data_IF_610325558729
#
_entry.id   IF_610325558729
#
_cell.length_a   1.000
_cell.length_b   1.000
_cell.length_c   1.000
_cell.angle_alpha   90.00
_cell.angle_beta   90.00
_cell.angle_gamma   90.00
#
_symmetry.space_group_name_H-M   'P 1'
#
loop_
_entity.id
_entity.type
_entity.pdbx_description
1 polymer ?
#
# COMPACT_ATOMS: atom_id res chain seq x y z
N UNK A 1 16.76 -32.08 -14.37
CA UNK A 1 17.94 -31.67 -14.91
C UNK A 1 18.05 -30.00 -15.71
N UNK A 2 16.04 -30.23 -16.21
CA UNK A 2 15.56 -27.98 -16.58
C UNK A 2 16.40 -27.35 -15.39
N UNK A 3 15.03 -28.01 -14.41
CA UNK A 3 14.83 -26.84 -13.67
C UNK A 3 16.04 -26.16 -12.64
N UNK A 4 17.12 -27.22 -12.70
CA UNK A 4 18.49 -26.54 -12.24
C UNK A 4 19.32 -25.97 -12.86
N UNK A 5 19.31 -25.83 -14.33
CA UNK A 5 19.44 -25.38 -15.53
C UNK A 5 19.20 -23.77 -15.55
N UNK A 6 17.44 -23.35 -15.70
CA UNK A 6 17.14 -22.67 -15.86
C UNK A 6 17.17 -21.76 -14.34
N UNK A 7 17.37 -22.24 -13.24
CA UNK A 7 17.83 -21.32 -11.88
C UNK A 7 19.51 -20.92 -12.26
N UNK A 8 20.67 -21.99 -12.03
CA UNK A 8 21.56 -21.57 -12.36
C UNK A 8 21.62 -20.29 -13.46
N UNK A 9 20.70 -20.43 -14.42
CA UNK A 9 20.89 -19.28 -15.95
C UNK A 9 20.07 -17.90 -15.34
N UNK A 10 19.19 -17.94 -14.50
CA UNK A 10 18.39 -17.24 -13.76
C UNK A 10 19.80 -16.45 -12.61
N UNK A 11 20.43 -17.20 -12.03
CA UNK A 11 21.67 -16.90 -11.28
C UNK A 11 22.69 -15.89 -11.96
N UNK A 12 23.00 -16.52 -13.06
CA UNK A 12 24.30 -16.01 -13.57
C UNK A 12 23.85 -14.37 -13.73
N UNK A 13 22.91 -14.57 -14.65
CA UNK A 13 22.33 -13.52 -15.16
C UNK A 13 21.75 -12.14 -14.01
N UNK A 14 21.39 -12.53 -13.13
CA UNK A 14 20.78 -11.97 -11.96
C UNK A 14 22.42 -11.51 -11.30
N UNK A 15 23.75 -12.17 -11.02
CA UNK A 15 24.50 -11.68 -10.53
C UNK A 15 25.53 -10.44 -11.52
N UNK A 16 24.78 -10.62 -12.89
CA UNK A 16 25.82 -9.96 -13.49
C UNK A 16 25.91 -8.00 -12.82
N UNK A 17 27.25 -7.53 -12.69
CA UNK A 17 27.69 -6.17 -12.18
C UNK A 17 26.32 -5.08 -12.72
N UNK A 18 26.44 -5.43 -13.78
CA UNK A 18 24.97 -4.17 -14.29
C UNK A 18 23.25 -4.60 -13.68
N UNK A 19 23.09 -5.59 -13.53
CA UNK A 19 21.99 -6.08 -13.16
C UNK A 19 21.77 -6.20 -10.93
N UNK A 20 23.26 -5.94 -11.32
CA UNK A 20 23.08 -5.74 -9.47
C UNK A 20 22.75 -4.09 -9.08
N UNK A 21 23.71 -3.51 -9.94
CA UNK A 21 23.42 -2.11 -10.08
C UNK A 21 22.31 -1.44 -10.35
N UNK A 22 21.52 -1.87 -11.14
CA UNK A 22 20.19 -1.95 -11.24
C UNK A 22 19.10 -2.20 -10.25
N UNK A 23 19.14 -3.36 -9.70
CA UNK A 23 18.67 -4.05 -8.69
C UNK A 23 18.83 -2.86 -7.30
N UNK A 24 20.38 -2.54 -7.06
CA UNK A 24 20.72 -1.33 -6.35
C UNK A 24 20.09 -0.54 -6.33
N UNK A 25 20.27 0.13 -7.88
CA UNK A 25 19.23 1.37 -7.86
C UNK A 25 17.93 1.53 -7.65
N UNK A 26 17.05 0.46 -7.89
CA UNK A 26 15.74 -0.27 -8.03
C UNK A 26 15.45 0.11 -6.52
N UNK A 27 15.76 -1.00 -5.54
CA UNK A 27 16.20 -0.75 -4.01
C UNK A 27 16.32 0.76 -3.67
N UNK A 28 16.88 1.40 -3.95
CA UNK A 28 17.52 2.96 -2.84
C UNK A 28 16.13 4.08 -3.28
N UNK A 29 16.24 4.06 -4.82
CA UNK A 29 14.85 4.27 -5.29
C UNK A 29 13.63 3.98 -4.76
N UNK A 30 13.19 2.79 -4.83
CA UNK A 30 12.08 2.20 -4.25
C UNK A 30 11.77 2.63 -2.52
N UNK A 31 13.19 2.77 -1.63
CA UNK A 31 13.30 2.60 -0.04
C UNK A 31 13.22 4.72 0.16
N UNK A 32 14.04 5.10 -1.02
CA UNK A 32 13.24 6.52 -0.77
C UNK A 32 11.97 7.21 -0.80
N UNK A 33 11.28 6.58 -2.00
CA UNK A 33 9.56 6.80 -2.05
C UNK A 33 9.18 6.21 -1.05
N UNK A 34 9.54 4.99 -0.64
CA UNK A 34 8.49 4.23 -0.01
C UNK A 34 8.57 4.80 1.62
N UNK A 35 9.42 5.38 2.08
CA UNK A 35 9.89 6.32 3.27
C UNK A 35 8.31 7.78 3.17
N UNK A 36 7.86 7.34 2.07
CA UNK A 36 7.00 8.93 2.19
C UNK A 36 5.45 8.26 2.65
N UNK A 37 5.14 8.61 3.81
CA UNK A 37 3.70 7.80 3.99
C UNK A 37 2.83 8.34 2.97
N UNK A 38 1.62 8.06 2.68
CA UNK A 38 1.00 7.89 1.46
C UNK A 38 1.11 6.90 0.11
N UNK A 39 2.38 6.21 0.28
CA UNK A 39 2.79 5.93 -0.94
C UNK A 39 2.87 3.97 -0.88
N UNK A 40 2.49 3.57 -1.11
CA UNK A 40 2.77 2.04 -1.27
C UNK A 40 3.46 2.10 -2.32
N UNK A 41 4.35 0.74 -2.62
CA UNK A 41 4.96 -0.45 -3.47
C UNK A 41 4.42 -0.06 -4.64
N UNK A 42 2.85 -0.21 -5.13
CA UNK A 42 2.37 -0.38 -5.92
C UNK A 42 2.01 0.90 -6.79
N UNK A 43 2.46 2.36 -6.40
CA UNK A 43 1.85 3.40 -6.55
C UNK A 43 3.60 3.84 -6.85
N UNK A 44 4.64 3.12 -6.27
CA UNK A 44 5.94 3.64 -6.54
C UNK A 44 6.19 3.21 -7.90
N UNK A 45 6.19 1.75 -7.97
CA UNK A 45 6.00 1.24 -9.61
C UNK A 45 5.33 1.94 -10.37
N UNK A 46 4.21 1.63 -10.37
CA UNK A 46 3.65 2.90 -11.50
C UNK A 46 4.25 3.88 -11.86
N UNK A 47 4.26 5.31 -10.84
CA UNK A 47 5.34 6.23 -11.56
C UNK A 47 6.67 5.71 -12.02
N UNK A 48 7.90 4.99 -11.44
CA UNK A 48 9.13 4.40 -12.04
C UNK A 48 8.65 3.86 -12.92
N UNK A 49 7.77 3.17 -13.55
CA UNK A 49 7.34 2.13 -14.86
C UNK A 49 8.39 2.78 -15.81
N UNK A 50 7.77 4.33 -16.32
CA UNK A 50 8.53 4.64 -17.53
C UNK A 50 9.87 4.63 -17.64
N UNK A 51 11.02 4.98 -16.47
CA UNK A 51 11.72 4.65 -16.37
C UNK A 51 12.63 3.38 -16.82
N UNK A 52 11.15 2.14 -17.04
CA UNK A 52 12.08 0.99 -16.91
C UNK A 52 12.05 0.38 -18.52
N UNK A 53 11.12 1.48 -19.59
CA UNK A 53 11.00 1.04 -21.09
C UNK A 53 12.29 1.34 -21.85
N UNK A 54 13.30 2.31 -21.29
CA UNK A 54 15.22 2.62 -21.78
C UNK A 54 15.82 1.55 -21.37
N UNK A 55 15.53 0.18 -20.37
CA UNK A 55 15.91 -0.52 -20.30
C UNK A 55 16.23 -1.86 -20.83
N UNK A 56 16.87 -2.82 -20.91
CA UNK A 56 16.90 -4.02 -21.68
C UNK A 56 15.96 -4.78 -20.76
N UNK A 57 14.70 -5.88 -21.30
CA UNK A 57 13.78 -6.30 -20.05
C UNK A 57 13.87 -7.30 -18.88
N UNK A 58 15.29 -8.04 -18.86
CA UNK A 58 15.55 -8.00 -17.99
C UNK A 58 16.16 -7.29 -16.67
N UNK A 59 16.64 -6.35 -17.17
CA UNK A 59 17.28 -5.20 -16.33
C UNK A 59 16.43 -4.69 -15.74
N UNK A 60 15.23 -4.17 -16.50
CA UNK A 60 13.95 -3.12 -16.13
C UNK A 60 13.08 -4.10 -15.18
N UNK A 61 13.15 -5.29 -15.48
CA UNK A 61 12.25 -6.41 -14.05
C UNK A 61 12.92 -6.64 -12.36
N UNK A 62 14.24 -7.02 -12.92
CA UNK A 62 14.96 -6.72 -11.50
C UNK A 62 14.83 -5.42 -11.04
N UNK A 63 14.77 -4.21 -11.72
CA UNK A 63 14.53 -3.02 -11.00
C UNK A 63 13.26 -2.75 -10.57
N UNK A 64 13.10 -3.11 -11.03
CA UNK A 64 10.57 -3.19 -10.27
C UNK A 64 11.06 -3.95 -9.26
N UNK A 65 11.60 -5.22 -9.65
CA UNK A 65 11.64 -6.12 -7.82
C UNK A 65 12.64 -5.12 -7.20
N UNK A 66 13.38 -4.56 -7.08
CA UNK A 66 14.35 -3.92 -6.38
C UNK A 66 13.83 -2.44 -5.78
N UNK A 67 12.48 -1.67 -6.76
CA UNK A 67 11.79 -1.03 -6.48
C UNK A 67 10.93 -1.35 -5.39
N UNK A 68 9.91 -2.65 -5.80
CA UNK A 68 8.73 -3.14 -4.77
C UNK A 68 9.27 -3.35 -3.43
N UNK A 69 10.88 -3.96 -3.17
CA UNK A 69 10.97 -4.58 -1.82
C UNK A 69 11.53 -3.31 -1.25
N UNK A 70 12.05 -2.43 -2.36
CA UNK A 70 12.56 -0.93 -1.27
C UNK A 70 11.75 0.07 -0.95
N UNK A 71 10.58 0.21 -1.89
CA UNK A 71 9.46 0.66 -1.67
C UNK A 71 8.32 0.17 -0.06
N UNK A 72 8.44 -1.24 -0.27
CA UNK A 72 7.85 -2.00 0.89
C UNK A 72 8.19 -2.02 2.71
N UNK A 73 9.84 -1.94 2.25
CA UNK A 73 10.54 -2.06 3.63
C UNK A 73 10.91 -0.60 4.05
N UNK A 74 10.93 0.67 3.11
CA UNK A 74 10.86 1.93 3.28
C UNK A 74 9.03 2.21 3.48
N UNK A 75 8.47 1.58 3.55
CA UNK A 75 6.66 1.79 4.12
C UNK A 75 6.90 1.38 5.75
N UNK A 76 7.42 0.09 5.69
CA UNK A 76 7.37 -0.42 7.59
C UNK A 76 8.44 0.60 8.19
N UNK A 77 9.55 1.23 7.63
CA UNK A 77 10.36 2.27 8.16
C UNK A 77 10.01 3.24 8.96
N UNK A 78 8.85 3.73 7.94
CA UNK A 78 8.05 4.77 8.19
C UNK A 78 7.09 4.39 9.43
N UNK A 79 6.47 3.28 9.21
CA UNK A 79 5.00 2.42 10.12
C UNK A 79 5.54 2.62 11.96
N UNK A 80 6.92 1.63 11.48
CA UNK A 80 8.22 1.89 13.14
C UNK A 80 8.66 3.73 13.76
N UNK A 81 9.09 4.35 12.91
CA UNK A 81 10.08 5.51 13.27
C UNK A 81 8.80 6.24 13.61
N UNK A 82 7.90 6.18 12.92
CA UNK A 82 6.53 7.66 12.80
C UNK A 82 5.21 7.32 13.40
N UNK A 83 4.85 5.98 12.98
CA UNK A 83 3.51 5.70 13.18
C UNK A 83 2.55 6.01 12.24
N UNK A 84 3.21 6.35 10.93
CA UNK A 84 2.25 6.38 9.76
C UNK A 84 2.92 5.44 8.84
N UNK A 85 2.04 4.69 8.38
CA UNK A 85 2.02 3.17 8.00
C UNK A 85 2.01 3.58 6.04
N UNK A 86 2.98 3.50 5.56
CA UNK A 86 2.56 3.45 3.86
C UNK A 86 1.66 2.67 3.33
N UNK A 87 1.43 1.74 4.00
CA UNK A 87 0.20 0.10 3.46
C UNK A 87 -0.35 -0.26 4.06
N UNK A 88 -1.69 -0.57 3.95
CA UNK A 88 -2.43 -1.16 5.19
C UNK A 88 -2.23 -2.51 5.92
N UNK A 89 -0.81 -3.27 5.56
CA UNK A 89 -0.22 -4.32 6.21
C UNK A 89 0.33 -3.71 7.24
N UNK A 90 1.13 -2.64 7.15
CA UNK A 90 2.01 -2.20 7.74
C UNK A 90 1.32 -1.46 8.78
N UNK A 91 0.07 -1.33 9.16
CA UNK A 91 -0.66 -0.37 10.03
C UNK A 91 -0.59 -1.67 11.46
N UNK A 92 -0.44 -2.90 11.27
CA UNK A 92 0.43 -4.20 11.97
C UNK A 92 0.95 -3.87 12.53
N UNK A 93 2.36 -3.65 11.85
CA UNK A 93 3.58 -3.54 12.18
C UNK A 93 3.58 -2.12 12.84
N UNK A 94 3.12 -0.81 12.71
CA UNK A 94 3.05 0.07 13.82
C UNK A 94 2.64 -0.20 14.85
N UNK A 95 1.75 -0.85 15.14
CA UNK A 95 1.15 -0.99 16.49
C UNK A 95 2.16 -1.08 17.64
N UNK A 96 3.23 -2.52 17.34
CA UNK A 96 4.48 -2.96 18.28
C UNK A 96 5.49 -2.05 17.59
N UNK A 97 5.92 -1.73 16.83
CA UNK A 97 7.03 -1.32 15.97
C UNK A 97 7.47 -0.04 16.37
N UNK A 98 6.41 0.81 16.63
CA UNK A 98 6.21 2.23 16.95
C UNK A 98 6.61 2.51 18.69
N UNK A 99 6.14 1.45 19.62
CA UNK A 99 6.21 1.60 20.60
C UNK A 99 7.98 0.44 21.01
N UNK A 100 7.90 0.24 20.42
CA UNK A 100 9.36 -0.30 20.51
C UNK A 100 10.35 0.73 20.13
N UNK A 101 10.03 1.40 18.64
CA UNK A 101 10.85 3.10 18.67
C UNK A 101 11.11 3.80 19.75
N UNK A 102 9.96 4.36 20.50
CA UNK A 102 9.34 5.13 21.48
C UNK A 102 10.30 4.16 22.74
N UNK A 103 10.51 3.23 22.96
CA UNK A 103 11.64 2.65 23.60
C UNK A 103 12.88 2.59 23.53
N UNK A 104 13.72 3.29 22.77
CA UNK A 104 15.08 3.50 21.89
C UNK A 104 15.45 2.24 21.44
N UNK A 105 14.15 1.15 21.20
CA UNK A 105 14.28 -0.16 20.26
C UNK A 105 14.29 0.36 18.62
N UNK A 106 13.97 1.09 18.28
CA UNK A 106 14.03 1.48 16.79
C UNK A 106 14.63 0.40 15.89
N UNK A 107 16.31 0.78 16.33
CA UNK A 107 17.22 -0.03 15.07
C UNK A 107 16.70 -1.40 15.40
N UNK A 108 16.68 -2.14 15.89
CA UNK A 108 16.06 -3.70 16.68
C UNK A 108 15.20 -3.82 15.89
N UNK A 109 14.01 -3.01 16.22
CA UNK A 109 12.72 -3.54 15.31
C UNK A 109 12.96 -3.04 13.75
N UNK A 110 13.54 -2.59 13.16
CA UNK A 110 13.74 -1.95 11.65
C UNK A 110 14.11 -3.29 11.39
N UNK A 111 15.14 -3.39 12.18
CA UNK A 111 16.47 -4.90 12.02
C UNK A 111 15.83 -6.05 11.51
N UNK A 112 14.23 -6.45 12.50
CA UNK A 112 13.80 -7.39 12.84
C UNK A 112 12.79 -7.74 11.80
N UNK A 113 12.03 -6.24 11.44
CA UNK A 113 11.16 -6.41 10.00
C UNK A 113 12.01 -6.79 8.87
N UNK A 114 13.47 -6.06 8.43
CA UNK A 114 13.92 -6.10 7.51
C UNK A 114 14.23 -7.82 7.30
N UNK A 115 14.83 -8.43 8.76
CA UNK A 115 15.29 -10.10 8.34
C UNK A 115 14.08 -10.74 8.44
N UNK A 116 13.11 -10.40 9.14
CA UNK A 116 11.52 -11.28 8.85
C UNK A 116 11.23 -11.02 7.16
N UNK A 117 11.12 -10.15 6.84
CA UNK A 117 10.88 -9.77 5.10
C UNK A 117 11.78 -10.24 4.36
N UNK A 118 13.09 -10.19 4.87
CA UNK A 118 14.24 -11.13 4.12
C UNK A 118 13.81 -12.90 3.96
N UNK A 119 13.76 -13.34 4.88
CA UNK A 119 13.28 -14.49 4.87
C UNK A 119 11.80 -15.03 4.37
N UNK A 120 10.98 -14.23 4.94
CA UNK A 120 9.99 -15.04 3.97
C UNK A 120 9.81 -14.83 2.64
N UNK A 121 10.42 -13.60 2.11
CA UNK A 121 10.88 -13.23 0.87
C UNK A 121 11.11 -14.14 -0.26
N UNK A 122 11.90 -14.78 0.72
CA UNK A 122 13.50 -15.48 0.21
C UNK A 122 12.37 -17.04 0.14
N UNK A 123 11.80 -17.47 1.36
CA UNK A 123 11.18 -18.68 0.84
C UNK A 123 9.92 -18.62 0.07
N UNK A 124 9.40 -17.35 -0.26
CA UNK A 124 8.15 -17.23 -1.24
C UNK A 124 8.76 -17.48 -2.38
N UNK A 125 9.75 -16.98 -2.61
CA UNK A 125 10.12 -16.90 -4.33
C UNK A 125 10.78 -18.44 -4.54
N UNK A 126 11.60 -18.85 -3.88
CA UNK A 126 11.64 -20.23 -3.70
C UNK A 126 10.27 -20.98 -4.30
N UNK A 127 9.04 -21.09 -3.62
CA UNK A 127 8.35 -21.59 -2.90
C UNK A 127 7.71 -21.53 -4.45
N UNK A 128 7.36 -20.26 -5.14
CA UNK A 128 7.17 -19.81 -6.12
C UNK A 128 8.32 -19.99 -7.62
N UNK A 129 9.22 -20.61 -7.27
CA UNK A 129 10.02 -20.87 -8.41
C UNK A 129 10.15 -22.22 -8.91
N UNK A 130 9.77 -23.42 -7.67
CA UNK A 130 9.05 -24.57 -7.94
C UNK A 130 7.71 -24.51 -8.39
N UNK A 131 6.89 -23.74 -7.40
CA UNK A 131 5.50 -24.20 -8.02
C UNK A 131 4.82 -23.13 -9.37
N UNK A 132 6.02 -22.00 -9.43
CA UNK A 132 5.54 -22.22 -10.77
C UNK A 132 5.27 -22.25 -11.99
N UNK A 133 5.72 -23.38 -12.86
CA UNK A 133 5.23 -24.35 -13.96
C UNK A 133 4.07 -24.48 -13.63
N UNK A 134 4.22 -25.38 -12.43
CA UNK A 134 2.17 -26.19 -12.46
C UNK A 134 1.29 -25.19 -12.26
N UNK A 135 1.60 -23.85 -11.44
CA UNK A 135 0.62 -22.77 -10.88
C UNK A 135 0.47 -22.16 -12.61
N UNK A 136 1.27 -21.88 -13.26
CA UNK A 136 1.29 -21.06 -14.60
C UNK A 136 0.16 -22.48 -15.48
N UNK A 137 0.13 -23.29 -15.87
CA UNK A 137 -0.12 -24.23 -16.74
C UNK A 137 -1.73 -24.17 -15.95
N UNK A 138 -1.92 -24.45 -14.77
CA UNK A 138 -3.08 -24.19 -14.10
C UNK A 138 -4.08 -22.62 -13.87
N UNK A 139 -3.24 -21.51 -14.11
CA UNK A 139 -3.77 -20.48 -14.40
C UNK A 139 -4.13 -20.45 -15.55
N UNK A 140 -3.42 -20.51 -16.84
CA UNK A 140 -3.96 -20.60 -18.14
C UNK A 140 -5.48 -21.37 -18.64
N UNK A 141 -5.65 -22.55 -17.78
CA UNK A 141 -6.83 -23.25 -17.58
C UNK A 141 -8.25 -22.53 -17.01
N UNK A 142 -8.14 -21.36 -16.23
CA UNK A 142 -9.08 -20.87 -15.58
C UNK A 142 -10.17 -20.38 -16.70
N UNK A 143 -11.35 -20.83 -16.91
CA UNK A 143 -12.04 -19.84 -17.61
C UNK A 143 -12.68 -18.82 -16.50
N UNK A 144 -14.11 -18.13 -16.84
CA UNK A 144 -14.69 -16.78 -16.23
C UNK A 144 -15.38 -17.64 -14.80
N UNK A 145 -15.77 -19.22 -14.98
CA UNK A 145 -16.38 -19.72 -13.61
C UNK A 145 -15.22 -19.70 -12.42
N UNK A 146 -14.19 -20.72 -13.00
CA UNK A 146 -13.08 -20.30 -12.35
C UNK A 146 -13.00 -18.96 -11.35
N UNK A 147 -12.23 -18.13 -12.11
CA UNK A 147 -12.18 -16.76 -11.59
C UNK A 147 -13.43 -16.26 -10.73
N UNK A 148 -14.82 -16.28 -11.25
CA UNK A 148 -15.37 -16.46 -9.79
C UNK A 148 -15.52 -16.88 -8.73
N UNK A 149 -15.80 -18.13 -8.77
CA UNK A 149 -15.51 -19.31 -8.04
C UNK A 149 -14.34 -19.30 -6.76
N UNK A 150 -13.11 -18.90 -7.59
CA UNK A 150 -12.06 -18.60 -6.53
C UNK A 150 -11.98 -17.41 -5.80
N UNK A 151 -12.74 -15.98 -6.43
CA UNK A 151 -13.02 -14.98 -5.77
C UNK A 151 -14.19 -14.70 -4.36
N UNK A 152 -15.67 -15.51 -4.91
CA UNK A 152 -16.53 -16.14 -4.08
C UNK A 152 -15.66 -16.78 -2.63
N UNK A 153 -14.89 -17.73 -2.83
CA UNK A 153 -13.69 -18.67 -1.77
C UNK A 153 -13.13 -17.47 -1.31
N UNK A 154 -12.50 -16.54 -1.84
CA UNK A 154 -11.77 -15.57 -1.02
C UNK A 154 -12.89 -14.93 -0.64
N UNK A 155 -13.94 -14.45 -0.52
CA UNK A 155 -15.10 -13.44 -0.26
C UNK A 155 -15.55 -14.19 1.47
N UNK A 156 -15.48 -15.92 0.95
CA UNK A 156 -16.16 -16.62 2.45
C UNK A 156 -14.94 -17.40 3.15
N UNK A 157 -13.99 -17.17 2.72
CA UNK A 157 -12.72 -17.58 3.77
C UNK A 157 -12.33 -16.24 4.75
N UNK A 158 -12.43 -15.12 3.89
CA UNK A 158 -12.75 -13.78 4.92
C UNK A 158 -13.44 -13.43 5.52
N UNK A 159 -14.53 -14.04 5.26
CA UNK A 159 -15.92 -13.98 6.23
C UNK A 159 -15.74 -15.14 7.69
N UNK A 160 -14.67 -16.20 7.33
CA UNK A 160 -14.71 -16.90 8.23
C UNK A 160 -13.55 -16.94 9.68
N UNK A 161 -12.67 -15.69 8.80
CA UNK A 161 -11.54 -15.49 9.31
C UNK A 161 -12.18 -14.29 10.31
N UNK A 162 -12.69 -13.22 10.07
CA UNK A 162 -13.32 -12.40 10.64
C UNK A 162 -13.93 -12.42 11.83
N UNK A 163 -13.16 -11.67 12.93
CA UNK A 163 -13.86 -11.89 14.37
C UNK A 163 -15.11 -11.46 14.99
N UNK A 164 -15.79 -12.17 15.34
CA UNK A 164 -17.46 -11.76 15.21
C UNK A 164 -18.50 -12.27 15.12
N UNK A 165 -19.80 -11.60 14.64
CA UNK A 165 -21.40 -11.47 13.90
C UNK A 165 -21.01 -12.06 12.39
N UNK A 166 -21.02 -13.13 12.07
CA UNK A 166 -20.97 -13.49 10.40
C UNK A 166 -21.87 -12.43 9.68
N UNK A 167 -23.42 -12.03 9.94
CA UNK A 167 -23.76 -11.15 9.29
C UNK A 167 -22.93 -9.80 9.31
N UNK A 168 -22.33 -9.00 10.52
CA UNK A 168 -21.58 -8.01 10.14
C UNK A 168 -20.61 -7.82 8.89
N UNK A 169 -19.56 -9.03 8.88
CA UNK A 169 -18.46 -9.33 8.57
C UNK A 169 -18.75 -9.77 6.55
N UNK A 170 -19.83 -10.26 6.71
CA UNK A 170 -20.90 -9.97 5.55
C UNK A 170 -21.20 -9.01 4.83
N UNK A 171 -21.80 -7.85 5.89
CA UNK A 171 -22.61 -6.71 5.60
C UNK A 171 -20.94 -5.56 5.24
N UNK A 172 -20.08 -5.88 5.98
CA UNK A 172 -18.38 -4.77 5.43
C UNK A 172 -17.94 -5.58 4.53
N UNK A 173 -18.19 -6.59 4.23
CA UNK A 173 -17.39 -7.53 2.90
C UNK A 173 -18.18 -6.87 1.47
N UNK A 174 -19.73 -6.81 1.36
CA UNK A 174 -20.42 -6.54 0.76
C UNK A 174 -20.57 -4.73 0.35
N UNK A 175 -20.36 -4.28 1.97
CA UNK A 175 -20.21 -2.94 1.35
C UNK A 175 -18.84 -2.25 1.00
N UNK A 176 -17.47 -3.00 1.23
CA UNK A 176 -16.29 -2.97 0.62
C UNK A 176 -15.90 -2.90 -0.84
N UNK A 177 -17.12 -4.12 -1.49
CA UNK A 177 -17.08 -4.31 -2.80
C UNK A 177 -17.84 -3.52 -3.73
N UNK A 178 -19.05 -2.95 -3.12
CA UNK A 178 -19.69 -1.61 -2.82
C UNK A 178 -18.78 -0.36 -3.18
N UNK A 179 -18.04 0.09 -2.37
CA UNK A 179 -16.88 1.01 -2.26
C UNK A 179 -15.85 0.74 -3.41
N UNK A 180 -15.36 -0.32 -3.66
CA UNK A 180 -13.91 -0.95 -4.35
C UNK A 180 -14.51 -0.90 -5.65
N UNK A 181 -15.87 -0.79 -6.15
CA UNK A 181 -16.52 -0.90 -7.52
C UNK A 181 -16.64 0.62 -8.09
N UNK A 182 -16.18 1.69 -7.20
CA UNK A 182 -16.16 3.10 -7.52
C UNK A 182 -15.21 3.58 -8.67
N UNK A 183 -15.18 3.71 -9.64
CA UNK A 183 -14.22 4.22 -10.65
C UNK A 183 -14.25 3.32 -12.24
N UNK A 184 -13.25 4.15 -12.83
CA UNK A 184 -13.44 2.81 -14.39
C UNK A 184 -12.69 1.63 -14.08
N UNK A 185 -13.57 0.68 -14.75
CA UNK A 185 -13.03 -0.51 -14.50
C UNK A 185 -12.13 -0.87 -15.48
N UNK A 186 -10.94 -1.35 -15.19
CA UNK A 186 -9.77 -1.57 -15.86
C UNK A 186 -10.31 -2.31 -17.14
N UNK A 187 -11.03 -3.48 -17.00
CA UNK A 187 -11.06 -4.96 -18.57
C UNK A 187 -11.84 -3.91 -19.36
N UNK A 188 -13.34 -2.99 -18.82
CA UNK A 188 -14.26 -2.71 -20.07
C UNK A 188 -13.81 -1.67 -20.08
N UNK A 189 -13.40 -0.38 -19.46
CA UNK A 189 -13.42 0.91 -19.74
C UNK A 189 -14.68 1.35 -19.12
N UNK A 190 -15.72 0.68 -18.19
CA UNK A 190 -16.61 1.81 -18.23
C UNK A 190 -16.81 2.55 -16.73
N UNK A 191 -17.13 3.25 -16.85
CA UNK A 191 -17.52 4.25 -15.02
C UNK A 191 -18.49 3.75 -14.26
N UNK A 192 -18.03 2.98 -12.98
CA UNK A 192 -18.72 2.52 -12.14
C UNK A 192 -19.12 3.36 -10.91
N UNK A 193 -20.35 3.41 -10.48
CA UNK A 193 -20.64 4.59 -9.33
C UNK A 193 -19.22 5.60 -9.12
N UNK A 194 -19.48 6.39 -10.48
CA UNK A 194 -18.63 7.57 -10.68
C UNK A 194 -19.34 8.98 -9.93
N UNK A 195 -20.71 9.06 -10.12
CA UNK A 195 -21.89 9.87 -10.34
C UNK A 195 -20.90 10.54 -10.84
N UNK A 196 -20.53 11.21 -12.30
CA UNK A 196 -19.46 12.05 -13.06
C UNK A 196 -18.83 12.86 -12.29
N UNK A 197 -18.55 12.76 -11.00
CA UNK A 197 -17.18 13.20 -10.20
C UNK A 197 -15.66 12.56 -11.05
N UNK A 198 -15.25 13.37 -11.37
CA UNK A 198 -13.66 12.97 -12.04
C UNK A 198 -12.52 12.86 -11.05
N UNK A 199 -13.00 13.14 -9.55
CA UNK A 199 -12.34 12.69 -8.44
C UNK A 199 -12.10 11.26 -8.44
N UNK A 200 -13.39 10.65 -8.67
CA UNK A 200 -14.00 9.16 -8.03
C UNK A 200 -13.41 8.03 -9.52
N UNK A 201 -12.90 8.85 -10.60
CA UNK A 201 -12.43 7.89 -11.78
C UNK A 201 -11.36 7.07 -10.97
N UNK A 202 -10.54 7.42 -10.35
CA UNK A 202 -9.24 6.47 -9.90
C UNK A 202 -9.87 5.57 -8.78
N UNK A 203 -11.29 5.85 -8.46
CA UNK A 203 -11.73 4.62 -7.68
C UNK A 203 -11.41 5.66 -5.89
N UNK A 204 -12.09 4.81 -4.58
CA UNK A 204 -11.50 4.96 -3.46
C UNK A 204 -10.33 3.80 -2.88
N UNK A 205 -9.57 4.68 -2.96
CA UNK A 205 -8.16 4.67 -2.40
C UNK A 205 -7.93 3.67 -0.94
N UNK A 206 -8.48 2.55 -0.93
CA UNK A 206 -7.80 2.37 0.55
C UNK A 206 -6.82 3.06 1.02
N UNK A 207 -5.73 2.92 1.01
CA UNK A 207 -4.73 3.17 1.37
C UNK A 207 -4.54 4.68 1.40
N UNK A 208 -5.19 5.72 1.00
CA UNK A 208 -5.40 6.72 1.17
C UNK A 208 -6.17 7.43 2.18
N UNK A 209 -7.35 6.11 2.53
CA UNK A 209 -8.30 6.77 3.47
C UNK A 209 -7.43 6.08 4.93
N UNK A 210 -6.58 5.10 4.69
CA UNK A 210 -6.26 4.58 5.96
C UNK A 210 -4.86 5.57 6.26
N UNK A 211 -4.45 6.39 5.60
CA UNK A 211 -3.58 7.07 5.48
C UNK A 211 -3.71 8.44 6.40
N UNK A 212 -5.05 8.84 5.55
CA UNK A 212 -5.96 9.95 6.39
C UNK A 212 -6.11 9.87 7.86
N UNK A 213 -6.99 8.91 7.78
CA UNK A 213 -7.61 8.46 9.20
C UNK A 213 -6.22 8.47 10.57
N UNK A 214 -5.04 7.57 10.03
CA UNK A 214 -3.80 7.52 11.11
C UNK A 214 -3.60 8.76 11.08
N UNK A 215 -2.79 9.45 10.12
CA UNK A 215 -2.23 10.81 9.79
C UNK A 215 -3.10 11.51 10.45
N UNK A 216 -4.25 11.56 10.45
CA UNK A 216 -5.25 12.81 11.25
C UNK A 216 -5.55 12.40 12.48
N UNK A 217 -5.28 11.51 12.96
CA UNK A 217 -5.86 10.81 14.76
C UNK A 217 -4.21 11.30 15.37
N UNK A 218 -3.13 10.94 14.65
CA UNK A 218 -1.92 11.44 15.27
C UNK A 218 -1.52 12.76 15.54
N UNK A 219 -2.30 13.55 14.30
CA UNK A 219 -2.05 15.14 14.51
C UNK A 219 -2.32 15.74 15.32
N UNK A 220 -4.04 15.38 15.82
CA UNK A 220 -5.01 15.21 16.42
C UNK A 220 -4.81 15.15 18.13
N UNK A 221 -4.09 14.08 18.47
CA UNK A 221 -3.54 13.38 19.63
C UNK A 221 -2.16 13.98 20.08
N UNK A 222 -1.13 14.56 19.11
CA UNK A 222 0.05 15.40 19.36
C UNK A 222 -0.72 16.84 19.85
N UNK A 223 -1.67 17.51 18.77
CA UNK A 223 -2.50 18.58 19.67
C UNK A 223 -2.88 18.89 20.57
N UNK A 224 -3.47 17.42 21.40
CA UNK A 224 -4.09 17.37 22.39
C UNK A 224 -2.91 16.88 23.46
N UNK A 225 -1.85 16.51 23.19
CA UNK A 225 -0.68 16.40 24.31
C UNK A 225 0.56 17.08 24.12
N UNK A 226 0.62 18.41 24.35
CA UNK A 226 1.14 19.80 24.55
C UNK A 226 2.51 19.15 25.02
N UNK A 227 2.66 17.90 26.06
CA UNK A 227 3.65 17.32 26.48
C UNK A 227 5.08 16.52 25.60
N UNK A 228 4.40 15.75 24.67
CA UNK A 228 4.99 15.04 24.01
C UNK A 228 6.03 15.20 23.43
N UNK A 229 7.46 15.64 23.64
CA UNK A 229 8.64 16.64 22.80
C UNK A 229 8.67 15.83 21.52
N UNK A 230 8.57 16.81 20.58
CA UNK A 230 8.88 16.18 18.82
C UNK A 230 9.76 15.03 18.24
N UNK A 231 9.26 14.34 17.51
CA UNK A 231 10.07 13.57 16.63
C UNK A 231 10.88 12.94 17.43
N UNK A 232 10.46 11.97 18.46
CA UNK A 232 11.63 11.52 19.13
C UNK A 232 12.71 10.93 18.41
N UNK A 233 13.84 11.19 17.98
CA UNK A 233 15.31 10.62 17.43
C UNK A 233 15.74 9.89 18.78
N UNK A 234 15.32 9.22 19.51
CA UNK A 234 15.79 8.63 20.61
C UNK A 234 17.38 8.13 19.79
N UNK A 235 18.65 8.32 20.11
CA UNK A 235 19.56 8.17 20.16
C UNK A 235 19.50 6.62 19.53
N UNK A 236 19.47 6.58 18.61
CA UNK A 236 19.94 4.85 18.24
C UNK A 236 20.70 3.91 18.99
N UNK A 237 20.36 3.11 20.10
CA UNK A 237 21.06 2.77 21.52
C UNK A 237 21.94 1.46 20.36
N UNK A 238 21.12 0.90 19.62
CA UNK A 238 21.37 -0.73 18.95
C UNK A 238 20.61 -0.92 17.44
N UNK A 239 21.85 -0.77 16.53
CA UNK A 239 21.12 -1.01 15.17
C UNK A 239 20.68 -2.94 14.99
N UNK A 240 21.36 -3.69 15.93
CA UNK A 240 20.84 -5.32 15.54
C UNK A 240 20.10 -5.27 16.70
N UNK A 241 19.38 -6.50 16.52
CA UNK A 241 18.43 -7.28 17.10
C UNK A 241 19.16 -7.97 18.59
N UNK A 242 18.95 -7.83 19.72
CA UNK A 242 19.65 -8.58 20.56
C UNK A 242 19.74 -10.40 20.25
N UNK A 243 20.39 -10.70 21.02
CA UNK A 243 20.16 -12.61 20.83
C UNK A 243 18.73 -13.07 21.47
N UNK A 244 17.91 -12.06 22.48
CA UNK A 244 17.19 -12.48 23.10
C UNK A 244 15.77 -12.06 21.73
N UNK A 245 16.01 -11.20 21.20
CA UNK A 245 15.57 -10.70 20.28
C UNK A 245 15.09 -11.60 18.71
N UNK A 246 16.27 -11.91 18.16
CA UNK A 246 15.79 -13.53 17.71
C UNK A 246 15.62 -14.45 18.02
N UNK A 247 16.00 -14.77 19.02
CA UNK A 247 15.03 -16.14 19.98
C UNK A 247 13.63 -15.18 19.63
N UNK A 248 12.85 -14.53 19.79
CA UNK A 248 11.81 -14.44 19.80
C UNK A 248 10.93 -14.39 18.29
N UNK A 249 12.08 -13.33 17.55
CA UNK A 249 11.76 -13.12 16.58
C UNK A 249 11.38 -14.56 15.79
N UNK A 250 12.36 -15.39 15.43
CA UNK A 250 12.30 -16.36 14.61
C UNK A 250 11.20 -17.14 14.62
N UNK A 251 10.47 -17.78 15.63
CA UNK A 251 9.62 -18.49 15.59
C UNK A 251 8.60 -17.85 14.98
N UNK A 252 8.42 -16.36 15.13
CA UNK A 252 7.41 -15.59 14.87
C UNK A 252 7.03 -15.35 13.19
N UNK A 253 8.43 -15.11 12.67
CA UNK A 253 8.97 -15.07 11.41
C UNK A 253 8.55 -16.43 10.66
N UNK A 254 8.56 -17.44 11.39
CA UNK A 254 8.23 -18.89 10.51
C UNK A 254 6.51 -18.80 10.60
N UNK A 255 5.58 -19.14 11.62
CA UNK A 255 4.77 -18.56 11.43
C UNK A 255 4.34 -17.95 10.67
N UNK A 256 4.58 -16.67 10.85
CA UNK A 256 3.86 -16.07 9.74
C UNK A 256 4.54 -16.14 7.90
N UNK A 257 5.36 -16.38 7.92
CA UNK A 257 5.75 -17.22 6.59
C UNK A 257 4.78 -18.02 6.45
N UNK A 258 4.33 -18.83 7.15
CA UNK A 258 3.51 -20.12 6.83
C UNK A 258 1.73 -19.35 7.28
N UNK A 259 1.56 -18.55 7.76
CA UNK A 259 0.06 -17.77 7.32
C UNK A 259 0.42 -17.07 6.05
N UNK A 260 1.24 -16.66 6.19
CA UNK A 260 1.46 -15.58 4.89
C UNK A 260 1.14 -16.33 3.76
N UNK A 261 1.83 -17.27 3.70
CA UNK A 261 1.82 -18.33 2.67
C UNK A 261 0.03 -18.87 2.01
N UNK A 262 -0.54 -19.38 3.13
CA UNK A 262 -1.45 -19.99 3.34
C UNK A 262 -2.79 -18.64 2.88
N UNK A 263 -2.65 -17.76 3.31
CA UNK A 263 -3.59 -16.44 3.26
C UNK A 263 -3.22 -16.08 1.96
N UNK A 264 -1.79 -15.43 1.59
CA UNK A 264 -1.46 -14.82 0.78
C UNK A 264 -1.93 -15.02 -1.12
N UNK A 265 -2.31 -16.29 -1.05
CA UNK A 265 -2.88 -17.35 -2.13
C UNK A 265 -4.12 -17.02 -2.36
N UNK A 266 -5.13 -16.73 -1.66
CA UNK A 266 -6.74 -16.28 -1.30
C UNK A 266 -6.28 -14.75 -2.21
N UNK A 267 -7.33 -14.42 -3.00
CA UNK A 267 -7.93 -13.54 -3.93
C UNK A 267 -8.70 -12.48 -2.58
N UNK A 268 -7.93 -11.26 -2.64
CA UNK A 268 -8.98 -10.42 -2.01
C UNK A 268 -8.54 -9.66 -0.94
N UNK A 269 -7.26 -8.81 -0.88
CA UNK A 269 -6.35 -8.41 0.21
C UNK A 269 -5.57 -9.30 1.46
N UNK A 270 -5.17 -10.18 0.75
CA UNK A 270 -4.29 -11.32 1.63
C UNK A 270 -3.34 -10.86 2.15
N UNK A 271 -2.35 -9.81 2.35
CA UNK A 271 -1.50 -9.32 2.48
C UNK A 271 -2.23 -8.33 4.13
N UNK A 272 -3.15 -7.71 4.01
CA UNK A 272 -3.55 -6.89 5.30
C UNK A 272 -4.31 -8.17 6.40
N UNK A 273 -4.99 -9.00 5.70
CA UNK A 273 -5.55 -9.99 6.43
C UNK A 273 -4.84 -10.89 7.01
N UNK A 274 -3.23 -11.34 6.23
CA UNK A 274 -2.04 -12.47 6.85
C UNK A 274 -1.49 -11.46 7.86
N UNK A 275 -1.61 -9.75 8.04
CA UNK A 275 -0.66 -9.33 9.11
C UNK A 275 -1.54 -9.32 10.18
N UNK A 276 -2.56 -9.03 9.93
CA UNK A 276 -3.79 -8.81 10.91
C UNK A 276 -3.75 -10.21 11.52
N UNK A 277 -3.97 -11.62 10.57
CA UNK A 277 -4.28 -13.25 11.09
C UNK A 277 -2.86 -13.28 11.89
N UNK A 278 -1.51 -13.52 11.33
CA UNK A 278 -0.06 -13.50 11.94
C UNK A 278 -0.17 -12.91 13.16
N UNK A 279 -0.42 -11.77 13.47
CA UNK A 279 -0.52 -10.50 14.94
C UNK A 279 -1.56 -11.56 15.74
N UNK A 280 -2.71 -11.88 15.38
CA UNK A 280 -3.71 -12.63 16.43
C UNK A 280 -3.26 -13.98 16.60
N UNK A 281 -2.37 -14.56 15.76
CA UNK A 281 -1.72 -15.98 16.53
C UNK A 281 -0.70 -15.60 17.43
N UNK A 282 0.20 -14.78 16.67
CA UNK A 282 1.21 -14.94 17.84
C UNK A 282 1.15 -14.24 19.30
N UNK A 283 -0.32 -13.01 19.23
CA UNK A 283 -1.29 -12.94 20.27
C UNK A 283 -1.35 -13.76 21.14
N UNK A 284 -2.34 -15.05 20.65
CA UNK A 284 -2.91 -15.91 21.23
C UNK A 284 -2.08 -17.37 21.84
N UNK A 285 -0.40 -17.29 20.43
CA UNK A 285 0.05 -18.40 21.25
C UNK A 285 1.32 -17.91 22.44
N UNK A 286 1.95 -16.38 22.47
CA UNK A 286 2.28 -16.03 23.23
C UNK A 286 2.44 -16.29 24.56
N UNK A 287 3.31 -16.46 25.34
CA UNK A 287 3.70 -16.62 26.54
C UNK A 287 3.53 -15.32 27.39
N UNK A 288 3.14 -14.02 26.78
CA UNK A 288 3.06 -12.70 27.02
C UNK A 288 2.14 -11.53 26.60
N UNK A 289 1.13 -12.61 26.63
CA UNK A 289 -0.19 -11.41 25.51
C UNK A 289 -0.23 -9.92 25.94
N UNK A 290 0.08 -10.04 26.67
CA UNK A 290 0.41 -7.82 27.67
C UNK A 290 1.16 -7.70 26.87
N UNK A 291 2.29 -7.93 26.36
CA UNK A 291 3.15 -7.29 25.63
C UNK A 291 2.76 -7.04 24.27
N UNK A 292 1.75 -6.92 23.75
CA UNK A 292 1.65 -6.76 22.52
C UNK A 292 0.75 -5.03 22.32
N UNK A 293 0.90 -5.03 22.07
CA UNK A 293 0.45 -3.44 21.57
C UNK A 293 1.62 -2.05 22.24
N UNK A 294 2.31 -2.86 23.34
CA UNK A 294 3.10 -2.35 24.04
C UNK A 294 4.76 -2.26 23.85
N UNK A 295 4.74 -2.99 22.37
CA UNK A 295 6.62 -3.00 21.93
C UNK A 295 6.84 -4.41 22.02
N UNK A 296 5.95 -5.73 21.83
CA UNK A 296 6.65 -7.37 21.90
C UNK A 296 7.16 -7.07 19.88
N UNK A 297 8.28 -7.87 20.23
CA UNK A 297 9.19 -8.33 19.02
C UNK A 297 8.52 -9.24 18.27
N UNK A 298 7.89 -10.64 18.66
CA UNK A 298 6.81 -10.94 17.94
C UNK A 298 5.48 -10.32 17.32
N UNK A 299 5.10 -9.21 17.80
CA UNK A 299 4.26 -8.44 16.90
C UNK A 299 4.61 -7.69 15.47
N UNK A 300 5.65 -7.83 15.60
CA UNK A 300 6.33 -7.37 14.45
C UNK A 300 6.98 -8.19 13.53
N UNK A 301 7.70 -9.07 14.00
CA UNK A 301 8.19 -10.24 13.05
C UNK A 301 7.54 -11.10 12.66
N UNK A 302 5.87 -11.30 13.21
CA UNK A 302 5.42 -12.27 12.83
C UNK A 302 4.43 -11.50 11.13
N UNK A 303 3.64 -10.16 11.92
CA UNK A 303 3.29 -9.60 10.82
C UNK A 303 3.71 -9.22 9.68
N UNK A 304 5.04 -8.95 9.65
CA UNK A 304 5.83 -8.03 8.62
C UNK A 304 6.32 -9.09 7.90
N UNK A 305 6.80 -10.60 8.53
CA UNK A 305 6.78 -12.05 7.69
C UNK A 305 5.34 -12.20 6.75
N UNK A 306 4.54 -12.10 7.12
CA UNK A 306 3.03 -12.18 7.00
C UNK A 306 3.03 -11.97 6.04
N UNK A 307 3.38 -10.07 5.19
CA UNK A 307 2.95 -8.94 4.53
C UNK A 307 4.44 -9.65 3.41
N UNK A 308 5.23 -9.65 3.78
CA UNK A 308 6.48 -9.29 2.86
C UNK A 308 6.75 -11.00 2.11
N UNK A 309 5.52 -11.90 2.36
CA UNK A 309 5.78 -12.90 1.14
C UNK A 309 4.76 -12.86 -0.06
N UNK A 310 4.83 -11.79 -0.57
CA UNK A 310 4.43 -10.75 -1.85
C UNK A 310 5.40 -10.97 -2.40
N UNK A 311 6.03 -12.07 -3.20
CA UNK A 311 6.51 -12.61 -4.09
C UNK A 311 5.91 -12.45 -5.07
N UNK A 312 5.95 -11.24 -6.44
CA UNK A 312 5.50 -11.46 -7.84
C UNK A 312 4.63 -12.52 -7.59
N UNK A 313 3.18 -12.21 -7.47
CA UNK A 313 1.77 -12.22 -7.89
C UNK A 313 1.83 -11.18 -8.71
N UNK A 314 2.53 -10.30 -9.59
CA UNK A 314 2.05 -9.33 -10.25
C UNK A 314 0.32 -9.65 -10.75
N UNK A 315 -0.60 -8.67 -10.16
CA UNK A 315 -1.59 -8.77 -10.37
C UNK A 315 -2.11 -9.80 -11.62
N UNK A 316 -2.90 -10.90 -11.62
CA UNK A 316 -3.28 -11.88 -12.44
C UNK A 316 -4.31 -11.53 -13.36
N UNK A 317 -4.34 -9.71 -13.70
CA UNK A 317 -5.43 -8.85 -14.16
C UNK A 317 -4.69 -8.28 -15.41
N UNK A 318 -3.52 -8.88 -15.81
CA UNK A 318 -3.04 -9.13 -16.89
C UNK A 318 -3.50 -9.81 -17.68
N UNK A 319 -4.57 -10.24 -18.47
CA UNK A 319 -5.25 -10.88 -19.15
C UNK A 319 -3.91 -11.24 -20.06
N UNK A 320 -3.53 -12.55 -20.71
CA UNK A 320 -2.55 -13.07 -21.38
C UNK A 320 -2.85 -13.07 -22.95
N UNK A 321 -4.22 -12.61 -23.05
CA UNK A 321 -4.10 -11.95 -24.61
C UNK A 321 -4.30 -10.71 -24.88
N UNK A 322 -4.11 -10.08 -23.86
CA UNK A 322 -3.87 -8.49 -24.65
C UNK A 322 -2.72 -7.77 -24.65
N UNK A 323 -1.60 -9.07 -23.97
CA UNK A 323 -0.14 -8.61 -23.93
C UNK A 323 0.02 -8.69 -25.54
N UNK A 324 -0.51 -9.81 -26.28
CA UNK A 324 -0.43 -10.37 -27.78
C UNK A 324 -0.49 -8.67 -28.70
N UNK A 325 -1.49 -8.70 -28.58
CA UNK A 325 -2.39 -7.48 -28.88
C UNK A 325 -1.69 -5.81 -29.39
N UNK A 326 -0.98 -5.90 -28.35
CA UNK A 326 -0.28 -4.46 -27.97
C UNK A 326 1.59 -4.63 -29.20
N UNK A 327 1.59 -5.90 -29.57
CA UNK A 327 2.78 -5.71 -30.56
C UNK A 327 2.65 -6.17 -32.00
N UNK A 328 1.30 -6.72 -32.65
CA UNK A 328 0.56 -6.91 -33.62
C UNK A 328 0.08 -5.60 -34.25
N UNK A 329 0.74 -4.58 -34.51
CA UNK A 329 0.41 -2.94 -35.12
C UNK A 329 1.37 -2.63 -36.23
N UNK A 330 1.62 -3.32 -37.22
CA UNK A 330 2.36 -3.35 -38.26
C UNK A 330 2.68 -2.02 -38.61
N UNK A 331 3.36 -1.17 -39.23
CA UNK A 331 3.95 -0.16 -40.31
C UNK A 331 3.64 -1.15 -41.14
N UNK A 332 2.26 -1.02 -41.58
CA UNK A 332 2.32 -1.13 -43.37
C UNK A 332 1.10 -0.54 -43.77
N UNK A 333 1.06 0.52 -45.04
CA UNK A 333 -0.23 0.61 -45.56
C UNK A 333 -1.28 2.29 -44.74
N UNK A 334 -0.88 2.72 -45.40
CA UNK A 334 -1.46 3.95 -45.98
C UNK A 334 -1.42 4.70 -47.04
N UNK A 335 -2.20 3.58 -47.70
CA UNK A 335 -2.66 4.13 -49.51
C UNK A 335 -3.79 5.03 -49.10
N UNK A 336 -4.43 5.67 -50.35
CA UNK A 336 -5.10 6.69 -49.88
C UNK A 336 -6.84 5.97 -50.67
N UNK A 337 -7.40 6.20 -49.72
CA UNK A 337 -8.76 6.65 -50.38
C UNK A 337 -9.75 7.56 -50.06
N UNK A 338 -10.20 8.60 -50.66
CA UNK A 338 -11.58 9.26 -50.51
C UNK A 338 -12.80 8.75 -50.81
N UNK A 339 -13.84 9.10 -50.10
CA UNK A 339 -15.00 9.74 -50.37
C UNK A 339 -16.39 9.14 -49.14
N UNK A 340 -17.07 10.00 -48.44
CA UNK A 340 -18.63 10.27 -48.84
C UNK A 340 -18.58 11.55 -47.67
N UNK A 341 -19.48 12.35 -48.63
CA UNK A 341 -20.97 12.63 -49.08
C UNK A 341 -21.81 13.45 -48.34
N UNK A 342 -22.46 14.35 -48.50
CA UNK A 342 -22.93 15.37 -48.10
C UNK A 342 -24.57 14.87 -47.26
N UNK A 343 -25.32 15.92 -46.16
CA UNK A 343 -26.56 16.07 -46.14
C UNK A 343 -26.62 17.61 -46.43
N UNK A 344 -27.23 18.28 -45.94
CA UNK A 344 -27.59 19.86 -46.44
C UNK A 344 -28.75 20.45 -45.19
N UNK A 345 -28.68 21.71 -45.99
CA UNK A 345 -29.62 22.73 -45.07
C UNK A 345 -30.80 23.13 -44.51
N UNK A 346 -30.37 23.52 -42.99
CA UNK A 346 -31.88 24.42 -43.28
C UNK A 346 -31.36 26.13 -41.97
N UNK A 347 -30.80 26.65 -43.07
CA UNK A 347 -31.52 28.42 -42.87
C UNK A 347 -31.18 28.79 -41.50
N UNK A 348 -30.70 30.10 -42.12
CA UNK A 348 -31.40 31.70 -41.87
C UNK A 348 -30.76 32.27 -40.01
N UNK A 349 -29.40 32.97 -40.43
CA UNK A 349 -29.55 34.12 -39.33
C UNK A 349 -30.62 35.30 -39.06
N UNK A 350 -30.38 36.44 -38.45
CA UNK A 350 -28.45 37.15 -38.64
C UNK A 350 -28.25 37.78 -36.84
N UNK A 351 -26.93 38.26 -37.60
CA UNK A 351 -25.89 39.36 -36.73
C UNK A 351 -26.50 40.14 -36.18
N UNK A 352 -25.71 41.08 -34.96
CA UNK A 352 -25.22 42.52 -34.48
C UNK A 352 -25.22 42.56 -33.00
N UNK A 353 -24.65 42.97 -32.46
CA UNK A 353 -23.18 43.13 -32.60
C UNK A 353 -22.71 43.83 -30.92
N UNK A 354 -21.34 43.85 -31.16
CA UNK A 354 -21.03 44.90 -29.67
C UNK A 354 -19.77 44.01 -29.17
N UNK A 355 -18.24 43.92 -29.83
CA UNK A 355 -16.99 44.39 -28.82
C UNK A 355 -16.81 44.70 -27.35
N UNK A 356 -15.43 43.85 -27.77
CA UNK A 356 -14.55 44.13 -26.05
C UNK A 356 -13.48 43.48 -25.41
N UNK A 357 -12.43 43.20 -26.68
CA UNK A 357 -11.11 43.57 -26.42
C UNK A 357 -10.36 42.92 -25.12
N UNK A 358 -8.84 42.45 -25.86
CA UNK A 358 -8.06 42.04 -25.25
C UNK A 358 -7.68 41.02 -24.07
N UNK A 359 -6.53 40.19 -24.48
CA UNK A 359 -6.07 39.70 -23.77
C UNK A 359 -4.82 39.85 -23.21
N UNK A 360 -3.77 39.57 -21.99
CA UNK A 360 -2.55 39.64 -21.74
C UNK A 360 -1.98 38.26 -20.79
N UNK A 361 -0.77 38.39 -21.27
CA UNK A 361 0.28 37.33 -20.24
C UNK A 361 0.29 38.25 -19.39
N UNK A 362 0.45 37.26 -17.81
CA UNK A 362 1.77 37.18 -17.35
C UNK A 362 3.01 38.10 -17.27
N UNK A 363 3.03 38.42 -15.88
CA UNK A 363 4.66 38.42 -15.06
C UNK A 363 4.44 39.29 -14.06
N UNK A 364 5.38 38.90 -12.49
CA UNK A 364 5.61 39.54 -11.82
C UNK A 364 4.87 40.30 -10.45
N UNK A 365 5.93 39.68 -9.48
CA UNK A 365 5.45 40.31 -8.15
C UNK A 365 7.07 40.86 -7.63
N UNK A 366 7.46 41.93 -7.00
CA UNK A 366 8.95 41.89 -6.12
C UNK A 366 8.39 42.24 -4.70
N UNK A 367 8.93 41.96 -4.09
CA UNK A 367 9.57 42.37 -2.51
C UNK A 367 9.21 43.79 -1.85
N UNK A 368 8.53 43.84 -0.69
CA UNK A 368 8.92 44.75 0.19
C UNK A 368 8.23 44.72 1.57
N UNK A 369 9.12 44.34 2.55
CA UNK A 369 9.26 45.25 3.98
C UNK A 369 8.00 45.42 4.93
N UNK A 370 8.66 44.49 5.88
CA UNK A 370 9.32 45.39 7.66
C UNK A 370 8.00 45.29 8.46
N UNK A 371 8.20 44.63 9.56
CA UNK A 371 7.70 45.04 11.05
C UNK A 371 6.20 45.64 11.75
N UNK A 372 5.77 44.59 11.19
CA UNK A 372 5.18 45.41 13.58
C UNK A 372 4.83 44.02 14.64
N UNK A 373 5.52 44.07 15.64
CA UNK A 373 5.17 43.17 16.84
C UNK A 373 3.59 43.42 17.69
N UNK A 374 3.82 42.37 17.93
CA UNK A 374 2.44 42.33 19.38
C UNK A 374 2.06 43.64 20.57
N UNK A 375 1.17 44.02 20.45
CA UNK A 375 0.38 44.20 21.71
C UNK A 375 -0.84 44.63 21.53
N UNK A 376 -1.58 44.35 22.70
CA UNK A 376 -3.40 44.85 22.50
C UNK A 376 -4.61 43.96 21.94
N UNK A 377 -4.97 43.40 22.49
CA UNK A 377 -6.56 42.95 22.57
C UNK A 377 -7.34 42.43 24.06
N UNK A 378 -7.02 42.98 24.69
CA UNK A 378 -8.38 42.48 25.85
C UNK A 378 -9.43 41.96 25.91
N UNK A 379 -10.23 41.08 26.22
CA UNK A 379 -11.17 41.11 27.26
C UNK A 379 -12.49 41.48 26.70
N UNK A 380 -13.16 40.53 26.99
CA UNK A 380 -14.77 40.82 27.41
C UNK A 380 -15.82 40.63 26.58
N UNK A 381 -16.92 40.07 26.78
CA UNK A 381 -17.82 39.35 27.33
C UNK A 381 -19.14 38.32 26.49
N UNK A 382 -19.59 37.13 27.21
CA UNK A 382 -20.55 36.80 27.21
C UNK A 382 -21.49 35.91 26.37
N UNK A 383 -21.61 34.81 25.78
CA UNK A 383 -22.79 34.44 25.97
C UNK A 383 -23.12 33.23 26.01
N UNK A 384 -23.47 33.31 27.38
CA UNK A 384 -24.30 31.41 28.06
C UNK A 384 -25.27 30.99 27.32
N UNK A 385 -25.21 29.64 26.92
CA UNK A 385 -25.94 28.81 26.35
C UNK A 385 -25.61 27.03 26.63
N UNK A 386 -26.42 26.39 27.30
CA UNK A 386 -26.36 24.88 27.32
C UNK A 386 -25.13 24.24 27.22
N UNK A 387 -24.17 23.58 27.31
CA UNK A 387 -23.61 22.39 27.78
C UNK A 387 -24.46 21.19 28.12
N UNK A 388 -24.57 20.27 27.11
CA UNK A 388 -24.98 19.27 28.34
C UNK A 388 -23.96 18.35 28.91
N UNK A 389 -25.07 17.52 30.08
CA UNK A 389 -23.60 16.86 31.13
C UNK A 389 -23.03 15.87 30.98
N UNK A 390 -21.88 15.94 31.66
CA UNK A 390 -20.87 14.91 32.19
C UNK A 390 -21.09 13.94 31.43
N UNK A 391 -20.22 13.41 30.55
CA UNK A 391 -19.77 11.98 30.53
C UNK A 391 -18.83 11.32 31.95
N UNK A 392 -20.02 10.18 32.03
CA UNK A 392 -19.21 9.53 33.06
C UNK A 392 -17.62 8.91 32.91
N UNK A 393 -17.43 9.39 33.47
CA UNK A 393 -15.61 8.69 33.87
C UNK A 393 -15.22 7.18 34.60
N UNK A 394 -16.21 6.63 34.10
CA UNK A 394 -16.52 5.24 35.00
C UNK A 394 -15.27 4.22 34.15
N UNK A 395 -13.86 3.94 34.29
CA UNK A 395 -12.99 3.10 34.19
C UNK A 395 -13.11 1.83 33.32
N UNK A 396 -14.45 1.00 33.80
CA UNK A 396 -14.58 -0.27 33.74
C UNK A 396 -15.39 -0.01 31.43
N UNK A 397 -16.18 0.92 31.85
CA UNK A 397 -16.76 1.25 30.31
C UNK A 397 -15.63 2.13 29.62
N UNK A 398 -14.71 2.07 29.17
CA UNK A 398 -13.84 2.92 28.57
C UNK A 398 -12.75 1.72 28.33
N UNK A 399 -13.47 0.42 29.11
CA UNK A 399 -12.28 -0.11 28.91
C UNK A 399 -13.03 -1.47 27.61
N UNK A 400 -14.56 -1.46 27.40
CA UNK A 400 -15.16 -1.76 26.28
C UNK A 400 -15.22 -1.21 24.66
N UNK A 401 -14.58 -0.45 24.65
CA UNK A 401 -14.72 0.34 23.52
C UNK A 401 -12.93 -0.44 22.57
N UNK A 402 -12.16 -0.84 23.62
CA UNK A 402 -10.65 -1.28 22.88
C UNK A 402 -10.82 -2.24 22.38
N UNK A 403 -11.77 -2.98 22.66
CA UNK A 403 -11.70 -4.65 21.98
C UNK A 403 -12.00 -4.98 20.18
#
# INVERSE_FOLDING_TARGET
MDFLNLLALGFSEALTPTNLGFCLLGALLGTLIGVLPGIGPTATIAVLLPITFYLPPLAGLIMLAGIYYGAQYGGSTTAILVNLPGEASSVVTAIDGYKMAQKGRAGSALAVAALGSFFAGTVATFGIAIAGPTLSSFALSFGPAEYVSLMLFGLLAATVLARGPVLKAIGMILLGLLLGMVGIDASSGEERLTFSAVELFDGIDFVVIAIGLFGFTEIIENLENHDARGVLVSKFSRLWPTREDFRRAWPAVLRGTGVGTFLGVLPGGGATLASFCAYSVEKKISKTPEEFGEGAVEGVAGPEAANSRRTVVVHPAADPRNSLQQHDGDDAERVHHPRHHARPDRARHPAGDILGSCGQHVDRQPDAGRDQSADDRHLGETADGALPSAIPRDPPVLLRWRL
#
